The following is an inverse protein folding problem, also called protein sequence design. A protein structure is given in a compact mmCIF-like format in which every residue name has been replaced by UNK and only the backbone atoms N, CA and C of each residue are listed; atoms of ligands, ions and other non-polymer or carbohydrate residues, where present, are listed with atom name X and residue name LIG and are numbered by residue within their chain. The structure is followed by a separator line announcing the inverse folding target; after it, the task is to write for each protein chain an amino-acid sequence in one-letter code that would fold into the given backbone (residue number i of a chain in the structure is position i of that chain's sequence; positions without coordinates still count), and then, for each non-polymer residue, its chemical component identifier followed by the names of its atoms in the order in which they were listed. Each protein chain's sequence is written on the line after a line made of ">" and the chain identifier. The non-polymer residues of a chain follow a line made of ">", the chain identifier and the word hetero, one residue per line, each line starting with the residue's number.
data_IF_175227704941
#
_entry.id   IF_175227704941
#
_cell.length_a   1.000
_cell.length_b   1.000
_cell.length_c   1.000
_cell.angle_alpha   90.00
_cell.angle_beta   90.00
_cell.angle_gamma   90.00
#
_symmetry.space_group_name_H-M   'P 1'
#
loop_
_entity.id
_entity.type
_entity.pdbx_description
1 polymer ?
#
# COMPACT_ATOMS: atom_id res chain seq x y z
N UNK A 1 39.49 2.67 -21.10
CA UNK A 1 37.97 1.98 -21.97
C UNK A 1 37.93 2.76 -23.28
N UNK A 2 37.66 2.07 -24.11
CA UNK A 2 37.56 2.22 -25.54
C UNK A 2 36.23 3.01 -25.90
N UNK A 3 36.50 4.34 -26.08
CA UNK A 3 34.84 5.30 -26.34
C UNK A 3 34.00 4.33 -27.63
N UNK A 4 33.35 3.83 -27.47
CA UNK A 4 32.82 3.53 -28.83
C UNK A 4 31.89 4.40 -28.91
N UNK A 5 31.68 5.05 -30.00
CA UNK A 5 30.93 5.99 -30.60
C UNK A 5 29.74 5.52 -30.92
N UNK A 6 29.00 4.78 -30.18
CA UNK A 6 27.53 4.35 -30.74
C UNK A 6 26.73 5.35 -31.11
N UNK A 7 26.16 5.40 -32.13
CA UNK A 7 24.78 5.95 -32.48
C UNK A 7 23.69 5.88 -32.41
N UNK A 8 23.02 5.94 -31.52
CA UNK A 8 21.54 5.68 -30.91
C UNK A 8 20.57 6.79 -31.28
N UNK A 9 18.89 6.28 -31.70
CA UNK A 9 18.61 7.29 -31.99
C UNK A 9 17.66 7.89 -30.48
N UNK A 10 17.72 7.02 -29.24
CA UNK A 10 17.36 7.59 -28.68
C UNK A 10 18.14 6.87 -27.46
N UNK A 11 18.65 8.43 -26.61
CA UNK A 11 19.66 6.92 -25.30
C UNK A 11 18.63 7.82 -24.12
N UNK A 12 18.31 6.59 -23.15
CA UNK A 12 17.57 6.35 -21.84
C UNK A 12 18.59 6.48 -20.49
N UNK A 13 18.35 7.19 -19.41
CA UNK A 13 18.82 7.42 -18.71
C UNK A 13 17.49 6.70 -17.61
N UNK A 14 18.95 5.19 -17.06
CA UNK A 14 17.85 4.50 -15.82
C UNK A 14 16.91 3.38 -16.20
N UNK A 15 17.74 2.34 -16.01
CA UNK A 15 17.02 1.15 -16.28
C UNK A 15 15.80 0.58 -15.55
N UNK A 16 15.11 1.57 -14.35
CA UNK A 16 14.24 1.10 -13.55
C UNK A 16 12.84 1.07 -14.91
N UNK A 17 11.68 0.54 -14.19
CA UNK A 17 10.26 -0.06 -14.98
C UNK A 17 10.22 0.98 -16.17
N UNK A 18 9.94 2.51 -15.50
CA UNK A 18 9.44 3.57 -16.43
C UNK A 18 10.77 3.46 -17.50
N UNK A 19 11.96 3.24 -17.34
CA UNK A 19 13.05 3.31 -18.65
C UNK A 19 13.50 2.06 -20.10
N UNK A 20 13.08 0.89 -18.97
CA UNK A 20 13.12 -0.22 -19.60
C UNK A 20 11.90 -0.58 -20.58
N UNK A 21 10.32 0.11 -20.10
CA UNK A 21 9.41 -0.08 -20.79
C UNK A 21 9.59 0.63 -21.73
N UNK A 22 10.01 2.47 -21.64
CA UNK A 22 10.01 2.99 -22.75
C UNK A 22 11.17 2.45 -24.29
N UNK A 23 11.82 2.22 -23.22
CA UNK A 23 12.85 1.01 -24.54
C UNK A 23 12.55 0.14 -25.11
N UNK A 24 12.32 -0.56 -24.29
CA UNK A 24 10.87 -1.97 -25.17
C UNK A 24 10.03 -1.50 -26.29
N UNK A 25 9.02 -0.40 -25.56
CA UNK A 25 8.34 0.29 -26.91
C UNK A 25 8.62 1.07 -28.01
N UNK A 26 9.72 1.46 -27.59
CA UNK A 26 10.58 2.19 -28.76
C UNK A 26 11.23 1.59 -29.91
N UNK A 27 12.14 0.59 -29.21
CA UNK A 27 12.36 -0.40 -29.90
C UNK A 27 11.80 -1.45 -31.12
N UNK A 28 10.28 -1.51 -30.25
CA UNK A 28 8.88 -2.08 -31.00
C UNK A 28 8.64 -1.07 -32.67
N UNK A 29 8.85 0.35 -32.60
CA UNK A 29 8.11 0.88 -33.28
C UNK A 29 10.08 1.22 -34.17
N UNK A 30 10.97 0.00 -33.86
CA UNK A 30 11.88 0.30 -34.68
C UNK A 30 12.92 1.38 -34.81
N UNK A 31 12.52 2.55 -33.63
CA UNK A 31 14.13 3.02 -33.37
C UNK A 31 15.48 2.05 -32.37
N UNK A 32 16.63 2.77 -32.88
CA UNK A 32 17.84 2.20 -32.08
C UNK A 32 17.70 2.60 -30.75
N UNK A 33 17.82 2.28 -29.59
CA UNK A 33 17.67 2.21 -27.90
C UNK A 33 19.13 1.90 -27.44
N UNK A 34 19.25 3.05 -26.50
CA UNK A 34 20.64 2.57 -25.45
C UNK A 34 19.84 3.39 -23.95
N UNK A 35 20.18 1.84 -23.37
CA UNK A 35 19.71 2.20 -22.14
C UNK A 35 20.86 2.41 -20.76
N UNK A 36 20.93 3.74 -20.20
CA UNK A 36 22.28 3.73 -19.24
C UNK A 36 21.92 3.78 -17.88
N UNK A 37 22.25 2.89 -17.14
CA UNK A 37 22.24 2.69 -15.70
C UNK A 37 23.84 2.75 -15.12
N UNK A 38 23.00 3.80 -13.67
CA UNK A 38 24.05 3.85 -12.71
C UNK A 38 24.86 2.36 -11.93
N UNK A 39 23.66 1.76 -11.77
CA UNK A 39 24.31 0.47 -10.95
C UNK A 39 25.00 -0.76 -11.96
N UNK A 40 26.23 -0.86 -12.07
CA UNK A 40 27.02 -1.57 -12.50
C UNK A 40 26.58 -2.78 -12.51
N UNK A 41 25.99 -3.52 -11.87
CA UNK A 41 26.13 -4.95 -11.69
C UNK A 41 23.97 -5.33 -12.03
N UNK A 42 22.98 -4.27 -11.38
CA UNK A 42 21.40 -4.58 -11.78
C UNK A 42 20.75 -3.76 -12.24
N UNK A 43 20.36 -3.80 -13.39
CA UNK A 43 18.84 -3.20 -13.64
C UNK A 43 17.42 -3.42 -12.36
N UNK A 44 16.16 -2.98 -13.27
CA UNK A 44 14.83 -2.51 -12.18
C UNK A 44 14.84 -1.73 -11.19
N UNK A 45 15.91 -1.00 -10.97
CA UNK A 45 15.54 -0.16 -10.44
C UNK A 45 15.12 -0.16 -8.63
N UNK A 46 14.27 0.59 -8.33
CA UNK A 46 13.76 -0.01 -6.91
C UNK A 46 12.80 -1.08 -7.31
N UNK A 47 12.46 -1.75 -8.46
CA UNK A 47 11.63 -2.73 -8.07
C UNK A 47 12.33 -3.82 -8.20
N UNK A 48 13.73 -3.91 -8.57
CA UNK A 48 14.73 -5.36 -8.80
C UNK A 48 14.62 -6.19 -7.33
N UNK A 49 14.23 -7.19 -8.10
CA UNK A 49 14.78 -8.61 -6.68
C UNK A 49 16.14 -8.68 -6.35
N UNK A 50 16.87 -9.17 -5.39
CA UNK A 50 18.19 -9.94 -4.76
C UNK A 50 17.76 -10.91 -4.38
N UNK A 51 18.53 -11.59 -4.17
CA UNK A 51 18.82 -13.15 -4.22
C UNK A 51 19.83 -12.97 -2.54
N UNK A 52 19.48 -13.92 -1.53
CA UNK A 52 20.29 -14.57 -0.46
C UNK A 52 20.03 -15.81 -0.13
N UNK A 53 20.89 -16.26 0.09
CA UNK A 53 20.86 -17.86 0.32
C UNK A 53 19.86 -18.98 0.06
N UNK A 54 19.66 -18.66 -1.81
CA UNK A 54 18.35 -18.90 -2.44
C UNK A 54 17.30 -18.72 -2.37
N UNK A 55 17.04 -17.65 -1.61
CA UNK A 55 15.45 -16.76 -1.46
C UNK A 55 15.51 -15.52 -2.13
N UNK A 56 14.83 -15.23 -2.80
CA UNK A 56 14.40 -14.17 -3.30
C UNK A 56 13.36 -13.14 -2.92
N UNK A 57 13.86 -11.60 -2.40
CA UNK A 57 13.44 -10.58 -1.97
C UNK A 57 13.17 -9.37 -2.49
N UNK A 58 12.46 -8.76 -2.73
CA UNK A 58 12.28 -7.54 -2.92
C UNK A 58 12.60 -6.64 -2.21
N UNK A 59 13.58 -5.26 -2.72
CA UNK A 59 14.05 -4.25 -1.91
C UNK A 59 12.92 -3.56 -1.51
N UNK A 60 11.51 -3.55 -1.84
CA UNK A 60 10.35 -2.84 -1.21
C UNK A 60 9.24 -3.74 -1.75
N UNK A 61 8.26 -2.71 -1.02
CA UNK A 61 6.77 -3.73 -1.05
C UNK A 61 6.31 -3.67 -2.71
N UNK A 62 6.99 -3.96 -3.15
CA UNK A 62 6.55 -3.92 -4.98
C UNK A 62 5.79 -5.41 -5.58
N UNK A 63 4.35 -5.23 -6.18
CA UNK A 63 3.63 -6.05 -6.90
C UNK A 63 3.23 -5.39 -7.53
N UNK A 64 2.37 -6.33 -8.65
CA UNK A 64 2.23 -5.74 -9.78
C UNK A 64 0.76 -5.44 -9.65
N UNK A 65 0.18 -4.10 -10.22
CA UNK A 65 -1.04 -3.74 -9.89
C UNK A 65 -1.19 -2.22 -10.73
N UNK A 66 -2.16 -2.33 -11.82
CA UNK A 66 -2.38 -1.29 -12.29
C UNK A 66 -4.07 -1.33 -12.79
N UNK A 67 -4.74 0.26 -12.64
CA UNK A 67 -5.84 -0.24 -13.06
C UNK A 67 -6.87 0.88 -14.65
N UNK A 68 -4.93 0.70 -15.27
CA UNK A 68 -4.47 0.98 -16.85
C UNK A 68 -4.83 -0.54 -17.15
N UNK A 69 -5.81 -0.99 -18.48
CA UNK A 69 -5.91 -1.94 -19.22
C UNK A 69 -4.76 -2.09 -20.32
N UNK A 70 -4.04 -1.15 -20.86
CA UNK A 70 -3.03 -1.31 -21.60
C UNK A 70 -1.54 -1.04 -20.74
N UNK A 71 -1.80 -1.14 -19.49
CA UNK A 71 -0.55 -1.34 -18.97
C UNK A 71 -0.62 -2.90 -18.04
N UNK A 72 -1.67 -3.38 -18.15
CA UNK A 72 -2.31 -4.92 -17.71
C UNK A 72 -1.37 -5.51 -18.91
N UNK A 73 -2.04 -4.91 -20.31
CA UNK A 73 -1.88 -5.86 -21.33
C UNK A 73 -0.42 -5.95 -21.97
N UNK A 74 0.32 -4.82 -21.74
CA UNK A 74 2.06 -4.81 -21.90
C UNK A 74 2.42 -5.84 -21.24
N UNK A 75 1.87 -5.57 -19.70
CA UNK A 75 2.11 -7.19 -18.81
C UNK A 75 2.23 -8.42 -19.27
N UNK A 76 1.13 -8.87 -19.47
CA UNK A 76 0.64 -10.08 -19.83
C UNK A 76 1.36 -10.42 -21.62
N UNK A 77 1.33 -9.19 -22.48
CA UNK A 77 2.33 -9.41 -23.30
C UNK A 77 4.23 -10.04 -23.27
N UNK A 78 4.87 -9.04 -22.43
CA UNK A 78 6.04 -9.31 -21.64
C UNK A 78 6.38 -10.61 -21.08
N UNK A 79 5.17 -10.97 -20.39
CA UNK A 79 5.15 -11.98 -19.62
C UNK A 79 3.85 -13.08 -19.87
N UNK A 80 3.59 -13.49 -20.71
CA UNK A 80 2.45 -14.05 -21.30
C UNK A 80 2.09 -15.34 -19.93
N UNK A 81 2.73 -15.90 -19.28
CA UNK A 81 2.34 -16.99 -18.39
C UNK A 81 2.88 -17.68 -17.32
N UNK A 82 3.58 -16.31 -16.60
CA UNK A 82 4.33 -16.17 -15.67
C UNK A 82 4.14 -15.73 -14.38
N UNK A 83 3.16 -15.02 -14.63
CA UNK A 83 2.17 -14.81 -13.32
C UNK A 83 1.25 -15.70 -12.78
N UNK A 84 1.64 -15.48 -11.59
CA UNK A 84 0.78 -15.90 -10.17
C UNK A 84 0.32 -15.33 -9.14
N UNK A 85 -1.02 -15.75 -9.07
CA UNK A 85 -1.74 -14.97 -7.92
C UNK A 85 -1.71 -15.48 -6.78
N UNK A 86 -1.97 -14.92 -5.69
CA UNK A 86 -1.61 -15.03 -4.50
C UNK A 86 -2.66 -14.12 -3.72
N UNK A 87 -3.09 -14.47 -2.76
CA UNK A 87 -4.07 -13.70 -2.08
C UNK A 87 -3.23 -12.93 -0.92
N UNK A 88 -4.10 -11.96 -1.31
CA UNK A 88 -3.48 -10.46 0.01
C UNK A 88 -3.50 -11.29 1.48
N UNK A 89 -2.21 -11.43 1.70
CA UNK A 89 -1.82 -11.59 3.25
C UNK A 89 -1.31 -10.54 4.38
N UNK A 90 -1.67 -9.06 4.68
CA UNK A 90 -1.12 -8.18 5.54
C UNK A 90 -1.42 -8.22 6.74
N UNK A 91 -0.50 -7.58 7.31
CA UNK A 91 -0.81 -7.80 8.70
C UNK A 91 0.07 -6.40 9.45
N UNK A 92 -1.07 -5.72 10.58
CA UNK A 92 -0.07 -5.11 11.65
C UNK A 92 0.81 -5.84 12.65
N UNK A 93 1.35 -6.04 12.97
CA UNK A 93 2.52 -6.58 14.31
C UNK A 93 2.24 -4.93 15.37
N UNK A 94 1.40 -5.00 16.38
CA UNK A 94 1.42 -4.78 17.55
C UNK A 94 2.15 -5.09 18.96
N UNK A 95 2.29 -4.69 19.61
CA UNK A 95 2.55 -5.55 21.29
C UNK A 95 2.38 -6.97 21.17
N UNK A 96 3.23 -7.28 20.58
CA UNK A 96 3.15 -9.21 20.37
C UNK A 96 1.78 -9.88 19.61
N UNK A 97 0.87 -8.60 19.14
CA UNK A 97 -0.07 -9.47 18.31
C UNK A 97 -0.35 -8.76 16.93
N UNK A 98 -1.10 -9.66 16.30
CA UNK A 98 -1.26 -9.41 14.34
C UNK A 98 -1.94 -8.73 14.81
N UNK A 99 -2.83 -7.61 13.76
CA UNK A 99 -4.44 -7.38 13.38
C UNK A 99 -4.05 -7.71 11.70
N UNK A 100 -5.13 -8.10 11.22
CA UNK A 100 -5.76 -7.39 10.45
C UNK A 100 -5.29 -6.44 9.21
N UNK A 101 -4.92 -6.26 8.13
CA UNK A 101 -4.55 -5.15 7.31
C UNK A 101 -5.61 -5.07 6.07
N UNK A 102 -6.65 -3.78 5.53
CA UNK A 102 -7.20 -3.17 6.67
C UNK A 102 -7.65 -3.30 7.98
N UNK A 103 -7.53 -2.69 8.85
CA UNK A 103 -7.65 -2.53 10.33
C UNK A 103 -9.00 -3.17 10.32
N UNK A 104 -9.58 -4.69 11.05
CA UNK A 104 -10.67 -4.54 11.07
C UNK A 104 -11.29 -4.34 12.74
N UNK A 105 -11.75 -3.76 12.74
CA UNK A 105 -12.30 -2.86 14.14
C UNK A 105 -12.76 -3.65 15.50
N UNK A 106 -13.21 -4.50 15.64
CA UNK A 106 -13.62 -5.87 16.38
C UNK A 106 -12.57 -6.84 16.85
N UNK A 107 -11.76 -6.81 15.88
CA UNK A 107 -10.88 -7.72 15.69
C UNK A 107 -9.41 -6.55 16.44
N UNK A 108 -9.24 -5.57 16.40
CA UNK A 108 -8.32 -4.29 16.88
C UNK A 108 -8.84 -4.18 18.56
N UNK A 109 -10.45 -4.02 18.84
CA UNK A 109 -10.86 -4.24 19.84
C UNK A 109 -10.94 -5.40 20.95
N UNK A 110 -11.06 -6.56 20.20
CA UNK A 110 -10.61 -7.59 20.86
C UNK A 110 -9.38 -7.94 21.34
N UNK A 111 -8.05 -7.87 20.16
CA UNK A 111 -7.11 -7.37 20.78
C UNK A 111 -6.05 -6.74 21.79
N UNK A 112 -6.54 -5.70 21.80
CA UNK A 112 -6.52 -4.43 22.56
C UNK A 112 -6.93 -4.97 23.79
N UNK A 113 -7.72 -5.81 24.49
CA UNK A 113 -8.47 -6.04 25.62
C UNK A 113 -9.53 -4.90 25.69
N UNK A 114 -9.95 -5.11 27.25
CA UNK A 114 -11.38 -4.74 27.61
C UNK A 114 -10.82 -3.30 27.58
N UNK A 115 -9.98 -2.75 28.60
CA UNK A 115 -9.95 -1.55 29.19
C UNK A 115 -9.19 -0.44 27.85
N UNK A 116 -8.46 -1.14 27.20
CA UNK A 116 -7.95 -0.09 26.18
C UNK A 116 -8.56 0.21 25.09
N UNK A 117 -9.46 -1.05 25.00
CA UNK A 117 -11.19 -1.15 23.87
C UNK A 117 -11.48 0.54 24.71
N UNK A 118 -12.42 0.02 25.86
CA UNK A 118 -13.09 1.31 26.49
C UNK A 118 -12.36 2.64 26.39
N UNK A 119 -11.36 2.96 26.40
CA UNK A 119 -10.54 4.32 26.36
C UNK A 119 -10.12 4.76 24.66
N UNK A 120 -10.40 3.64 24.22
CA UNK A 120 -10.44 3.93 22.66
C UNK A 120 -11.83 4.68 22.03
N UNK A 121 -12.91 3.87 22.72
CA UNK A 121 -14.23 3.75 22.40
C UNK A 121 -14.79 5.59 23.39
N UNK A 122 -14.24 5.66 23.92
CA UNK A 122 -14.26 7.14 24.80
C UNK A 122 -13.74 8.37 23.68
N UNK A 123 -12.10 7.72 23.98
CA UNK A 123 -11.82 8.94 22.37
C UNK A 123 -12.47 9.34 21.40
N UNK A 124 -13.11 7.91 20.81
CA UNK A 124 -13.60 8.12 19.64
C UNK A 124 -15.39 8.77 19.77
N UNK A 125 -16.19 8.79 20.72
CA UNK A 125 -17.41 9.15 21.15
C UNK A 125 -16.67 10.95 21.61
N UNK A 126 -15.82 11.15 22.49
CA UNK A 126 -15.40 12.67 22.45
C UNK A 126 -14.52 13.48 21.07
N UNK A 127 -14.13 12.70 20.14
CA UNK A 127 -13.64 13.00 19.02
C UNK A 127 -15.03 13.69 18.18
N UNK A 128 -16.49 12.82 18.12
CA UNK A 128 -17.51 13.33 17.31
C UNK A 128 -18.06 13.81 17.79
N UNK A 129 -18.26 13.94 20.16
CA UNK A 129 -18.85 14.96 19.57
C UNK A 129 -18.25 16.24 19.83
N UNK A 130 -17.18 16.32 19.94
CA UNK A 130 -16.33 17.69 19.81
C UNK A 130 -15.47 17.69 18.46
N UNK A 131 -15.80 17.67 17.23
CA UNK A 131 -14.67 17.33 16.09
C UNK A 131 -14.37 18.95 16.07
N UNK A 132 -12.76 18.65 15.88
CA UNK A 132 -12.01 19.78 15.33
C UNK A 132 -12.88 20.27 14.05
N UNK A 133 -12.91 21.38 13.85
CA UNK A 133 -13.74 21.89 12.69
C UNK A 133 -12.48 22.99 11.72
N UNK A 134 -11.13 22.96 12.12
CA UNK A 134 -10.14 23.73 11.12
C UNK A 134 -9.57 22.24 11.12
N UNK A 135 -9.44 21.06 10.09
CA UNK A 135 -8.73 20.32 9.73
C UNK A 135 -7.81 20.76 8.38
N UNK A 136 -6.52 20.37 9.12
CA UNK A 136 -5.49 21.07 8.50
C UNK A 136 -4.21 19.85 8.09
N UNK A 137 -4.17 18.97 9.51
CA UNK A 137 -2.93 18.15 9.34
C UNK A 137 -3.69 16.41 8.83
N UNK A 138 -2.77 15.79 8.27
CA UNK A 138 -3.21 14.05 8.89
C UNK A 138 -3.90 13.34 10.33
N UNK A 139 -3.04 14.44 11.18
CA UNK A 139 -3.50 13.94 12.99
C UNK A 139 -4.51 14.54 12.91
N UNK A 140 -5.11 16.04 12.88
CA UNK A 140 -6.25 16.19 12.62
C UNK A 140 -7.25 15.56 12.18
N UNK A 141 -7.61 14.93 10.96
CA UNK A 141 -8.45 14.31 10.22
C UNK A 141 -8.71 13.32 11.12
N UNK A 142 -7.19 12.43 10.93
CA UNK A 142 -7.71 10.91 11.51
C UNK A 142 -8.13 11.06 13.27
N UNK A 143 -7.65 11.97 13.81
CA UNK A 143 -8.14 11.92 14.97
C UNK A 143 -9.33 12.36 15.18
N UNK A 144 -10.48 13.46 14.44
CA UNK A 144 -11.82 13.38 13.62
C UNK A 144 -12.63 12.09 13.56
N UNK A 145 -12.27 11.08 12.82
CA UNK A 145 -12.06 10.07 12.52
C UNK A 145 -12.21 9.05 13.00
N UNK A 146 -11.03 8.76 13.79
CA UNK A 146 -11.03 7.83 15.00
C UNK A 146 -10.89 7.24 15.99
N UNK A 147 -10.75 9.25 16.65
CA UNK A 147 -10.36 9.12 17.97
C UNK A 147 -9.02 9.16 18.38
N UNK A 148 -8.57 10.25 18.92
CA UNK A 148 -7.19 10.12 19.57
C UNK A 148 -6.20 8.90 19.70
N UNK A 149 -6.75 7.99 20.75
CA UNK A 149 -6.22 6.63 21.21
C UNK A 149 -6.09 6.09 20.33
N UNK A 150 -7.02 5.58 19.34
CA UNK A 150 -6.55 4.79 17.96
C UNK A 150 -6.06 5.54 16.96
N UNK A 151 -5.70 6.65 16.73
CA UNK A 151 -4.92 7.37 16.14
C UNK A 151 -3.46 7.23 16.67
N UNK A 152 -3.16 7.74 17.89
CA UNK A 152 -1.98 7.19 18.92
C UNK A 152 -1.36 5.92 18.36
N UNK A 153 -2.35 4.68 18.25
CA UNK A 153 -1.95 3.17 18.63
C UNK A 153 -1.67 2.40 17.34
N UNK A 154 -2.28 2.88 16.20
CA UNK A 154 -1.86 2.12 14.53
C UNK A 154 -1.79 3.11 13.95
N UNK A 155 -2.01 4.78 13.81
CA UNK A 155 -1.67 5.67 12.52
C UNK A 155 -0.19 6.10 12.97
N UNK A 156 -0.18 6.65 14.08
CA UNK A 156 1.32 8.10 14.28
C UNK A 156 2.44 7.11 14.31
N UNK A 157 2.72 6.40 14.91
CA UNK A 157 4.14 6.11 14.58
C UNK A 157 4.35 5.32 13.65
N UNK A 158 3.27 4.69 13.14
CA UNK A 158 3.86 4.06 12.19
C UNK A 158 3.72 5.06 10.38
N UNK A 159 3.02 6.06 10.37
CA UNK A 159 2.99 6.88 9.64
C UNK A 159 3.89 7.87 9.56
N UNK A 160 4.57 8.50 11.02
CA UNK A 160 5.48 8.94 11.35
C UNK A 160 6.93 8.66 10.36
N UNK A 161 7.01 7.41 10.93
CA UNK A 161 7.89 6.48 10.78
C UNK A 161 8.23 6.29 8.90
N UNK A 162 7.17 6.28 8.36
CA UNK A 162 7.43 5.81 6.58
C UNK A 162 7.20 7.01 6.04
N UNK A 163 7.39 8.34 6.92
CA UNK A 163 7.09 9.48 5.94
C UNK A 163 9.04 10.42 6.36
N UNK A 164 8.95 10.27 7.46
CA UNK A 164 9.84 10.80 8.05
C UNK A 164 9.34 11.87 8.59
N UNK A 165 7.98 12.70 8.85
CA UNK A 165 7.85 13.44 9.43
C UNK A 165 6.40 13.42 10.30
N UNK A 166 6.82 14.62 11.19
CA UNK A 166 5.62 14.18 11.93
C UNK A 166 4.10 14.29 11.26
N UNK A 167 2.52 13.45 12.28
CA UNK A 167 1.57 13.78 11.47
C UNK A 167 1.10 15.03 11.14
N UNK A 168 1.32 16.17 12.34
CA UNK A 168 0.87 17.40 12.35
C UNK A 168 1.25 18.15 11.37
N UNK A 169 2.27 17.69 10.36
CA UNK A 169 2.78 18.21 9.44
C UNK A 169 2.66 18.04 7.91
N UNK A 170 2.07 17.03 7.79
CA UNK A 170 1.34 16.15 6.79
C UNK A 170 -0.22 16.87 6.40
N UNK A 171 -0.32 16.88 5.06
CA UNK A 171 -1.96 17.79 4.52
C UNK A 171 -2.91 17.02 5.02
N UNK A 172 -4.07 17.17 5.30
CA UNK A 172 -4.90 16.76 5.57
C UNK A 172 -5.51 15.81 4.28
N UNK A 173 -5.58 16.08 3.26
CA UNK A 173 -6.01 15.78 1.90
C UNK A 173 -5.32 14.23 1.80
N UNK A 174 -3.80 14.27 2.02
CA UNK A 174 -3.06 13.02 1.68
C UNK A 174 -3.97 12.11 2.66
N UNK A 175 -4.71 12.54 3.89
CA UNK A 175 -5.34 11.28 4.48
C UNK A 175 -6.45 10.72 4.35
N UNK A 176 -7.38 12.14 3.38
CA UNK A 176 -8.42 11.50 2.53
C UNK A 176 -8.62 10.98 1.76
N UNK A 177 -7.23 10.53 0.57
CA UNK A 177 -6.74 9.76 -1.03
C UNK A 177 -6.80 8.66 -0.14
N UNK A 178 -5.53 8.51 1.07
CA UNK A 178 -5.42 7.22 1.64
C UNK A 178 -5.97 6.10 2.65
N UNK A 179 -6.60 6.88 2.87
CA UNK A 179 -7.63 5.84 4.32
C UNK A 179 -9.50 6.52 3.57
N UNK A 180 -9.78 6.24 2.81
CA UNK A 180 -10.81 6.36 2.03
C UNK A 180 -11.62 5.32 2.15
N UNK A 181 -12.81 5.37 3.05
CA UNK A 181 -13.72 4.21 3.11
C UNK A 181 -13.53 3.44 4.90
N UNK A 182 -12.61 3.78 5.34
CA UNK A 182 -12.44 3.74 6.51
C UNK A 182 -13.48 4.37 8.12
N UNK A 183 -14.76 3.94 7.87
CA UNK A 183 -15.64 4.46 9.28
C UNK A 183 -15.96 3.02 10.03
N UNK A 184 -15.23 3.92 11.02
CA UNK A 184 -15.72 3.33 12.40
C UNK A 184 -16.77 3.00 13.11
N UNK A 185 -17.32 4.45 12.80
CA UNK A 185 -18.93 4.00 13.12
C UNK A 185 -19.90 3.11 12.16
N UNK A 186 -19.66 3.05 11.06
CA UNK A 186 -20.35 1.44 9.98
C UNK A 186 -19.76 0.15 10.75
N UNK A 187 -18.64 -0.04 11.51
CA UNK A 187 -18.18 -1.25 11.98
C UNK A 187 -18.59 -1.52 12.87
N UNK A 188 -18.64 -0.54 13.53
CA UNK A 188 -19.81 -0.60 15.11
C UNK A 188 -20.88 -0.76 15.29
N UNK A 189 -21.69 -0.12 14.13
CA UNK A 189 -22.50 -0.31 14.16
C UNK A 189 -23.32 -1.70 13.63
N UNK A 190 -22.44 -2.32 12.59
CA UNK A 190 -22.04 -3.53 11.84
C UNK A 190 -22.24 -5.16 12.98
N UNK A 191 -21.33 -4.54 13.96
CA UNK A 191 -20.59 -5.16 14.68
C UNK A 191 -21.95 -5.69 15.81
N UNK A 192 -22.75 -4.44 16.56
CA UNK A 192 -23.39 -4.55 17.57
C UNK A 192 -25.24 -5.18 16.53
N UNK A 193 -24.92 -5.20 15.35
CA UNK A 193 -26.47 -5.64 14.54
C UNK A 193 -25.76 -7.18 14.72
N UNK A 194 -24.86 -7.77 14.58
CA UNK A 194 -24.27 -9.11 14.43
C UNK A 194 -24.75 -9.69 16.25
N UNK A 195 -24.61 -9.20 16.83
CA UNK A 195 -24.30 -9.42 18.38
C UNK A 195 -25.88 -9.42 18.85
N UNK A 196 -26.81 -8.71 17.97
CA UNK A 196 -28.11 -8.94 18.41
C UNK A 196 -28.58 -9.86 17.30
N UNK A 197 -28.14 -10.64 16.34
CA UNK A 197 -28.38 -11.87 15.44
C UNK A 197 -29.26 -10.84 14.40
N UNK A 198 -28.87 -9.90 13.66
CA UNK A 198 -29.57 -9.13 12.92
C UNK A 198 -29.21 -9.06 11.80
N UNK A 199 -28.05 -9.90 10.98
CA UNK A 199 -27.49 -9.82 10.16
C UNK A 199 -26.51 -11.32 9.75
N UNK A 200 -27.52 -11.56 8.91
CA UNK A 200 -26.55 -13.55 8.47
C UNK A 200 -25.79 -13.91 7.21
N UNK A 201 -25.10 -12.47 6.91
CA UNK A 201 -24.00 -12.37 5.96
C UNK A 201 -22.97 -11.60 6.46
N UNK A 202 -21.31 -12.40 6.37
CA UNK A 202 -20.17 -11.18 6.62
C UNK A 202 -20.37 -10.33 5.65
N UNK A 203 -20.42 -9.46 5.52
CA UNK A 203 -20.20 -7.82 5.01
C UNK A 203 -19.44 -7.46 5.77
N UNK A 204 -18.02 -7.67 4.85
CA UNK A 204 -16.63 -7.08 4.94
C UNK A 204 -16.49 -5.63 4.97
N UNK A 205 -17.48 -4.95 5.95
CA UNK A 205 -17.79 -3.69 5.54
C UNK A 205 -17.00 -2.71 5.71
N UNK A 206 -15.79 -3.06 5.45
CA UNK A 206 -14.74 -2.33 5.75
C UNK A 206 -13.73 -2.10 4.71
N UNK A 207 -13.38 -2.93 3.74
CA UNK A 207 -12.98 -3.27 2.47
C UNK A 207 -13.21 -2.29 1.13
N UNK A 208 -12.80 -1.13 1.48
CA UNK A 208 -12.92 -0.15 0.26
C UNK A 208 -12.25 -1.17 -1.27
N UNK A 209 -13.76 -1.19 -1.96
CA UNK A 209 -13.71 -1.83 -3.30
C UNK A 209 -12.37 -1.35 -4.21
N UNK A 210 -11.11 -0.54 -3.01
CA UNK A 210 -9.94 -0.22 -3.99
C UNK A 210 -8.96 -0.89 -3.70
N UNK A 211 -9.03 -2.32 -2.37
CA UNK A 211 -7.96 -2.86 -1.48
C UNK A 211 -8.16 -4.72 -2.52
N UNK A 212 -6.79 -4.20 -3.37
CA UNK A 212 -7.22 -5.31 -4.14
C UNK A 212 -7.18 -7.07 -3.11
N UNK A 213 -7.98 -7.88 -3.32
CA UNK A 213 -7.97 -9.22 -2.63
C UNK A 213 -6.91 -10.22 -2.72
N UNK A 214 -6.50 -10.18 -3.97
CA UNK A 214 -5.20 -10.64 -4.52
C UNK A 214 -3.89 -9.58 -5.09
N UNK A 215 -3.03 -10.62 -5.10
CA UNK A 215 -2.02 -9.88 -6.21
C UNK A 215 -1.41 -10.81 -7.27
N UNK A 216 -0.75 -10.53 -8.28
CA UNK A 216 -0.05 -10.50 -9.06
C UNK A 216 1.31 -10.53 -9.30
N UNK A 217 2.26 -11.84 -9.20
CA UNK A 217 3.97 -11.95 -8.93
C UNK A 217 4.01 -12.42 -10.37
N UNK A 218 5.28 -11.41 -10.70
CA UNK A 218 6.09 -13.09 -11.46
C UNK A 218 6.38 -14.22 -11.04
N UNK A 219 6.41 -15.19 -11.76
CA UNK A 219 7.21 -16.58 -11.05
C UNK A 219 8.72 -16.31 -10.27
N UNK A 220 9.17 -15.52 -11.03
CA UNK A 220 10.96 -15.86 -10.64
C UNK A 220 10.97 -14.05 -9.57
N UNK A 221 10.23 -13.64 -9.41
CA UNK A 221 10.33 -12.31 -8.46
C UNK A 221 9.41 -11.21 -9.36
N UNK A 222 8.82 -10.06 -8.52
CA UNK A 222 8.12 -9.14 -9.51
C UNK A 222 9.27 -7.59 -10.08
N UNK A 223 10.78 -8.10 -9.78
CA UNK A 223 11.62 -7.35 -10.18
C UNK A 223 12.50 -7.53 -11.62
N UNK A 224 11.92 -8.74 -12.14
CA UNK A 224 12.94 -9.36 -13.22
C UNK A 224 12.29 -8.70 -13.98
#
# INVERSE_FOLDING_TARGET
>A
MPHTDQKVDVAIIGAGPAGLTAAYLLTKQGYSVAVIEKDPTYVGGISRTVELNGFRFDIGGHRFFSKSQQVVDLWNEILPHDFIQRPRMSRIYYEGKYYSYPLRAFEALRNLGIWRSTLCMASFAKAKLFPNRDIRSFQDWTVNAFGHKLFSIFFKTYTEKVWGMPCDEMSADWAAQRIKGLSLWGAVKDGLKRSLGLNKKPNDGMATKTLLESFRYPRLGPGM
#
